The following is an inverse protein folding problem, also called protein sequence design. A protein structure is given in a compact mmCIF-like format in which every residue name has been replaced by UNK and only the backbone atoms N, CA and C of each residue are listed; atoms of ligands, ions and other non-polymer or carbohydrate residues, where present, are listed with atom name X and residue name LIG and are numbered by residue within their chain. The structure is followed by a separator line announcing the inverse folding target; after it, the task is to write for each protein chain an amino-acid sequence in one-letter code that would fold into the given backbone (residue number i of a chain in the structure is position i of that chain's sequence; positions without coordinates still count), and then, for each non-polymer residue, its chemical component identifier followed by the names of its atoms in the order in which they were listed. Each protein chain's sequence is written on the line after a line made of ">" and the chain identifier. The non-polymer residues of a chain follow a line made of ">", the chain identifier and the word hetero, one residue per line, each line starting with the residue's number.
data_IF_856203388749
#
_entry.id   IF_856203388749
#
_cell.length_a   1.000
_cell.length_b   1.000
_cell.length_c   1.000
_cell.angle_alpha   90.00
_cell.angle_beta   90.00
_cell.angle_gamma   90.00
#
_symmetry.space_group_name_H-M   'P 1'
#
loop_
_entity.id
_entity.type
_entity.pdbx_description
1 polymer ?
#
# COMPACT_ATOMS: atom_id res chain seq x y z
N UNK A 1 0.00 -20.48 6.37
CA UNK A 1 -0.07 -18.87 6.11
C UNK A 1 -0.70 -18.44 7.88
N UNK A 2 0.18 -18.14 8.37
CA UNK A 2 -0.33 -17.81 9.83
C UNK A 2 -1.78 -17.30 9.91
N UNK A 3 -2.23 -17.75 10.75
CA UNK A 3 -3.95 -16.85 10.86
C UNK A 3 -3.51 -15.29 11.53
N UNK A 4 -3.90 -14.12 10.42
CA UNK A 4 -4.25 -13.21 11.03
C UNK A 4 -5.06 -13.43 12.12
N UNK A 5 -5.34 -12.27 12.87
CA UNK A 5 -5.93 -11.85 13.97
C UNK A 5 -7.13 -11.13 13.43
N UNK A 6 -8.21 -11.50 12.93
CA UNK A 6 -9.68 -10.92 12.68
C UNK A 6 -10.50 -10.95 13.99
N UNK A 7 -11.25 -9.53 13.72
CA UNK A 7 -11.78 -9.19 15.06
C UNK A 7 -13.63 -9.14 14.46
N UNK A 8 -14.68 -9.71 15.25
CA UNK A 8 -15.71 -9.23 15.17
C UNK A 8 -16.15 -7.49 15.59
N UNK A 9 -16.96 -7.23 15.40
CA UNK A 9 -17.88 -5.50 15.38
C UNK A 9 -17.37 -5.39 16.70
N UNK A 10 -18.27 -5.83 17.88
CA UNK A 10 -18.08 -6.08 19.43
C UNK A 10 -16.35 -5.69 19.69
N UNK A 11 -15.15 -6.85 19.25
CA UNK A 11 -13.86 -6.50 19.60
C UNK A 11 -13.66 -5.43 18.89
N UNK A 12 -13.72 -4.95 17.43
CA UNK A 12 -13.01 -4.24 17.12
C UNK A 12 -13.36 -2.62 17.41
N UNK A 13 -14.62 -2.55 17.71
CA UNK A 13 -15.20 -1.16 18.48
C UNK A 13 -14.61 -1.17 19.82
N UNK A 14 -14.21 -2.18 20.43
CA UNK A 14 -13.59 -1.91 21.40
C UNK A 14 -12.43 -1.44 21.54
N UNK A 15 -11.42 -2.06 20.56
CA UNK A 15 -10.21 -1.61 20.14
C UNK A 15 -10.17 -0.59 20.04
N UNK A 16 -10.63 0.28 19.04
CA UNK A 16 -10.82 1.45 18.31
C UNK A 16 -11.49 2.52 19.27
N UNK A 17 -12.19 2.32 20.55
CA UNK A 17 -12.70 3.19 21.49
C UNK A 17 -13.89 3.67 20.82
N UNK A 18 -14.89 2.94 19.81
CA UNK A 18 -15.93 3.45 18.89
C UNK A 18 -17.11 2.81 19.29
N UNK A 19 -18.37 3.35 18.91
CA UNK A 19 -19.52 2.96 19.27
C UNK A 19 -19.85 1.41 18.25
N UNK A 20 -20.34 0.07 18.00
CA UNK A 20 -20.08 -0.47 17.02
C UNK A 20 -20.99 0.42 16.06
N UNK A 21 -22.20 1.02 16.69
CA UNK A 21 -22.95 2.01 15.15
C UNK A 21 -21.59 2.87 14.46
N UNK A 22 -21.07 3.68 15.10
CA UNK A 22 -19.90 4.17 14.35
C UNK A 22 -19.44 3.56 13.16
N UNK A 23 -19.00 2.25 13.49
CA UNK A 23 -18.09 1.25 12.93
C UNK A 23 -19.22 0.65 11.57
N UNK A 24 -20.56 0.69 11.37
CA UNK A 24 -21.50 0.42 10.69
C UNK A 24 -21.66 1.45 9.88
N UNK A 25 -21.85 2.50 10.39
CA UNK A 25 -21.94 4.00 9.73
C UNK A 25 -20.90 4.39 8.66
N UNK A 26 -18.97 3.75 9.25
CA UNK A 26 -18.32 4.16 8.55
C UNK A 26 -18.07 3.21 6.86
N UNK A 27 -18.62 1.65 7.39
CA UNK A 27 -18.86 0.68 6.62
C UNK A 27 -19.71 0.58 5.31
N UNK A 28 -21.12 1.58 5.91
CA UNK A 28 -22.06 2.09 4.91
C UNK A 28 -21.38 3.30 3.92
N UNK A 29 -20.83 3.63 4.34
CA UNK A 29 -20.03 5.16 3.66
C UNK A 29 -18.89 4.33 2.65
N UNK A 30 -18.47 3.61 2.82
CA UNK A 30 -17.52 2.76 2.64
C UNK A 30 -15.92 3.09 3.02
N UNK A 31 -16.02 4.08 4.02
CA UNK A 31 -14.40 4.30 4.51
C UNK A 31 -13.83 2.99 5.14
N UNK A 32 -14.42 1.89 5.85
CA UNK A 32 -14.07 0.61 5.75
C UNK A 32 -14.34 -0.08 5.28
N UNK A 33 -13.73 -1.75 5.23
CA UNK A 33 -14.14 -2.53 4.27
C UNK A 33 -13.86 -4.10 5.35
N UNK A 34 -14.94 -4.69 6.18
CA UNK A 34 -14.19 -5.24 6.65
C UNK A 34 -14.75 -6.40 5.78
N UNK A 35 -13.82 -8.05 5.65
CA UNK A 35 -14.26 -9.00 5.35
C UNK A 35 -15.57 -9.68 6.03
N UNK A 36 -16.42 -10.49 5.77
CA UNK A 36 -17.53 -11.08 5.48
C UNK A 36 -17.40 -12.91 6.05
N UNK A 37 -17.74 -13.01 6.60
CA UNK A 37 -18.17 -15.03 7.07
C UNK A 37 -19.39 -15.11 5.88
N UNK A 38 -19.03 -16.73 5.33
CA UNK A 38 -20.27 -16.71 4.62
C UNK A 38 -21.28 -16.43 5.23
N UNK A 39 -21.54 -16.67 6.50
CA UNK A 39 -23.09 -15.92 6.97
C UNK A 39 -23.36 -14.76 7.33
N UNK A 40 -22.41 -13.90 7.05
CA UNK A 40 -22.51 -12.25 7.09
C UNK A 40 -21.86 -11.46 7.54
N UNK A 41 -21.13 -12.21 8.93
CA UNK A 41 -20.99 -11.98 9.94
C UNK A 41 -19.53 -10.65 9.57
N UNK A 42 -19.16 -9.32 9.88
CA UNK A 42 -18.01 -8.72 9.98
C UNK A 42 -16.98 -8.99 10.56
N UNK A 43 -15.77 -9.08 10.24
CA UNK A 43 -14.77 -9.51 10.30
C UNK A 43 -13.32 -8.54 9.91
N UNK A 44 -13.29 -7.90 11.02
CA UNK A 44 -11.75 -6.48 10.76
C UNK A 44 -10.55 -6.78 11.03
N UNK A 45 -9.67 -6.96 9.93
CA UNK A 45 -8.66 -7.46 10.16
C UNK A 45 -7.77 -6.22 10.89
N UNK A 46 -6.37 -6.86 11.11
CA UNK A 46 -5.26 -5.43 12.04
C UNK A 46 -5.32 -3.83 10.58
N UNK A 47 -5.14 -4.18 9.25
CA UNK A 47 -5.14 -3.03 8.38
C UNK A 47 -6.65 -2.21 8.82
N UNK A 48 -7.72 -2.95 9.20
CA UNK A 48 -8.99 -2.61 9.08
C UNK A 48 -9.05 -1.34 10.50
N UNK A 49 -8.29 -1.90 11.65
CA UNK A 49 -8.27 -1.26 12.78
C UNK A 49 -7.19 -0.35 12.49
N UNK A 50 -6.15 -0.20 12.16
CA UNK A 50 -5.73 0.84 11.70
C UNK A 50 -6.49 2.07 10.89
N UNK A 51 -6.94 1.58 10.17
CA UNK A 51 -8.18 2.10 9.31
C UNK A 51 -8.76 3.22 10.01
N UNK A 52 -9.84 2.56 10.90
CA UNK A 52 -10.45 2.97 11.91
C UNK A 52 -9.83 4.02 13.06
N UNK A 53 -8.63 3.77 13.21
CA UNK A 53 -7.68 5.00 14.17
C UNK A 53 -7.44 5.96 14.05
N UNK A 54 -7.21 5.87 11.97
CA UNK A 54 -6.90 7.26 11.35
C UNK A 54 -8.32 8.10 10.89
N UNK A 55 -8.97 7.25 10.95
CA UNK A 55 -10.51 7.91 10.66
C UNK A 55 -10.70 8.87 12.10
N UNK A 56 -10.59 7.95 13.19
CA UNK A 56 -10.47 8.59 14.59
C UNK A 56 -9.70 10.37 14.83
N UNK A 57 -8.01 9.82 14.75
CA UNK A 57 -7.71 11.14 14.83
C UNK A 57 -7.65 11.75 13.47
N UNK A 58 -8.63 11.76 12.44
CA UNK A 58 -8.59 12.71 11.41
C UNK A 58 -10.37 13.74 11.89
N UNK A 59 -10.93 13.01 12.59
CA UNK A 59 -11.73 13.37 13.27
C UNK A 59 -12.18 14.16 14.82
N UNK A 60 -11.46 13.76 15.53
CA UNK A 60 -10.93 14.15 16.54
C UNK A 60 -9.79 15.10 17.03
N UNK A 61 -8.86 14.88 16.05
CA UNK A 61 -7.44 15.63 16.54
C UNK A 61 -7.41 17.19 15.15
N UNK A 62 -8.01 16.49 14.10
CA UNK A 62 -7.94 17.72 13.21
C UNK A 62 -8.95 18.21 12.81
N UNK A 63 -10.33 17.61 13.75
CA UNK A 63 -11.97 18.27 13.75
C UNK A 63 -12.23 18.21 12.32
N UNK A 64 -12.21 17.22 11.52
CA UNK A 64 -12.79 16.99 9.67
C UNK A 64 -14.16 16.57 10.52
N UNK A 65 -14.86 16.99 9.30
CA UNK A 65 -16.10 16.61 9.10
C UNK A 65 -15.87 15.17 8.00
N UNK A 66 -16.99 14.01 8.54
CA UNK A 66 -17.32 13.05 7.58
C UNK A 66 -16.89 13.59 6.23
N UNK A 67 -17.22 14.00 5.83
CA UNK A 67 -16.62 14.38 3.96
C UNK A 67 -15.41 14.70 3.85
N UNK A 68 -14.98 15.28 5.09
CA UNK A 68 -13.24 15.49 4.61
C UNK A 68 -12.44 14.38 4.97
N UNK A 69 -13.31 13.57 5.71
CA UNK A 69 -12.50 12.11 5.85
C UNK A 69 -12.44 11.81 5.05
N UNK A 70 -13.39 11.12 4.21
CA UNK A 70 -13.87 10.48 2.80
C UNK A 70 -12.74 11.02 1.77
N UNK A 71 -11.85 12.60 1.61
CA UNK A 71 -11.45 12.59 1.05
C UNK A 71 -10.27 12.68 1.21
N UNK A 72 -9.79 12.60 2.33
CA UNK A 72 -8.43 12.25 3.04
C UNK A 72 -8.06 10.86 2.95
N UNK A 73 -9.23 10.03 3.00
CA UNK A 73 -8.99 8.44 3.02
C UNK A 73 -8.85 8.06 1.53
N UNK A 74 -9.17 9.07 0.47
CA UNK A 74 -9.09 8.47 -1.31
C UNK A 74 -7.80 9.15 -1.36
N UNK A 75 -7.16 10.21 -0.89
CA UNK A 75 -5.85 10.80 -1.36
C UNK A 75 -4.85 9.75 -0.24
N UNK A 76 -5.50 9.16 0.50
CA UNK A 76 -4.43 8.29 0.72
C UNK A 76 -4.06 7.02 0.23
N UNK A 77 -5.41 6.73 -0.55
CA UNK A 77 -5.51 5.15 -1.20
C UNK A 77 -4.89 5.85 -2.30
N UNK A 78 -5.08 6.90 -2.99
CA UNK A 78 -4.32 7.21 -4.47
C UNK A 78 -2.35 7.35 -4.41
N UNK A 79 -2.02 7.48 -2.77
CA UNK A 79 -0.91 7.51 -2.64
C UNK A 79 -0.63 6.68 -2.78
N UNK A 80 -0.79 5.55 -1.45
CA UNK A 80 -0.19 4.00 -1.75
C UNK A 80 -0.80 3.59 -3.37
N UNK A 81 -1.50 3.60 -4.13
CA UNK A 81 -1.45 2.83 -5.41
C UNK A 81 0.13 3.56 -6.07
N UNK A 82 -0.11 4.71 -6.27
CA UNK A 82 1.38 5.83 -7.13
C UNK A 82 2.46 5.26 -6.36
N UNK A 83 2.71 5.31 -4.84
CA UNK A 83 3.82 4.55 -4.19
C UNK A 83 4.15 3.08 -5.07
N UNK A 84 3.28 2.12 -4.94
CA UNK A 84 3.29 0.77 -5.23
C UNK A 84 3.87 0.91 -6.70
N UNK A 85 3.02 1.67 -7.60
CA UNK A 85 3.36 1.92 -8.71
C UNK A 85 4.94 2.38 -9.59
N UNK A 86 5.21 2.92 -8.54
CA UNK A 86 6.59 3.94 -8.51
C UNK A 86 7.77 2.88 -7.63
N UNK A 87 7.40 2.35 -7.06
CA UNK A 87 8.47 0.90 -6.95
C UNK A 87 8.17 -0.48 -7.94
N UNK A 88 7.17 -0.35 -8.69
CA UNK A 88 7.36 -1.29 -9.58
C UNK A 88 8.04 -0.89 -10.85
N UNK A 89 7.87 0.45 -11.35
CA UNK A 89 8.42 1.03 -12.36
C UNK A 89 9.86 1.18 -12.18
N UNK A 90 10.30 1.66 -10.85
CA UNK A 90 12.28 1.37 -10.08
C UNK A 90 12.52 0.17 -10.51
N UNK A 91 11.88 -1.17 -10.13
CA UNK A 91 12.09 -2.71 -10.36
C UNK A 91 12.34 -3.01 -11.39
N UNK A 92 11.02 -2.30 -12.73
CA UNK A 92 11.50 -1.74 -13.90
C UNK A 92 12.73 -1.76 -14.78
N UNK A 93 13.04 -0.54 -14.03
CA UNK A 93 13.86 0.44 -14.92
C UNK A 93 15.25 -0.45 -14.16
N UNK A 94 15.33 -0.69 -13.12
CA UNK A 94 16.96 -1.67 -12.91
C UNK A 94 16.92 -2.85 -13.53
N UNK A 95 15.91 -3.41 -13.62
CA UNK A 95 16.07 -4.92 -14.57
C UNK A 95 16.89 -4.21 -16.03
N UNK A 96 16.02 -3.51 -16.37
CA UNK A 96 16.52 -2.92 -17.69
C UNK A 96 17.88 -2.65 -17.65
N UNK A 97 18.19 -1.68 -16.72
CA UNK A 97 19.89 -0.91 -17.00
C UNK A 97 20.43 -2.39 -16.90
N UNK A 98 20.57 -3.65 -15.83
CA UNK A 98 20.97 -4.55 -15.16
C UNK A 98 21.20 -4.93 -16.81
N UNK A 99 19.92 -5.40 -17.70
CA UNK A 99 19.93 -6.36 -18.83
C UNK A 99 21.03 -5.56 -20.17
N UNK A 100 20.82 -4.04 -20.19
CA UNK A 100 21.17 -3.26 -21.14
C UNK A 100 23.02 -3.36 -20.49
N UNK A 101 23.32 -2.89 -19.94
CA UNK A 101 24.68 -3.02 -18.83
C UNK A 101 25.50 -4.74 -19.53
N UNK A 102 24.65 -5.44 -19.10
CA UNK A 102 24.90 -7.45 -19.32
C UNK A 102 25.42 -7.38 -20.84
N UNK A 103 24.52 -6.75 -21.74
CA UNK A 103 24.40 -6.86 -23.00
C UNK A 103 25.88 -5.89 -23.42
N UNK A 104 25.85 -4.88 -23.15
CA UNK A 104 27.46 -3.93 -23.33
C UNK A 104 28.25 -4.70 -22.92
N UNK A 105 28.36 -5.46 -22.15
CA UNK A 105 29.60 -5.83 -21.77
C UNK A 105 30.03 -7.42 -22.47
N UNK A 106 29.21 -7.78 -22.73
CA UNK A 106 29.67 -9.50 -23.89
C UNK A 106 29.75 -9.04 -24.85
N UNK A 107 29.06 -7.27 -25.77
CA UNK A 107 29.41 -7.16 -26.70
C UNK A 107 31.18 -6.76 -26.71
N UNK A 108 31.44 -6.21 -26.03
CA UNK A 108 33.01 -5.76 -25.66
C UNK A 108 33.74 -6.57 -25.21
N UNK A 109 33.59 -7.39 -25.03
CA UNK A 109 34.16 -9.02 -24.62
C UNK A 109 34.55 -9.44 -26.07
N UNK A 110 33.34 -9.69 -26.72
CA UNK A 110 33.21 -10.36 -28.27
C UNK A 110 34.11 -9.32 -29.14
N UNK A 111 33.95 -7.99 -29.10
CA UNK A 111 34.98 -6.76 -29.96
C UNK A 111 36.45 -7.77 -29.57
N UNK A 112 36.78 -7.10 -28.72
CA UNK A 112 38.43 -7.33 -28.56
C UNK A 112 39.24 -6.62 -28.92
N UNK A 113 38.92 -5.65 -28.93
CA UNK A 113 39.80 -4.45 -29.38
C UNK A 113 41.00 -4.52 -29.06
N UNK A 114 41.07 -5.44 -28.33
CA UNK A 114 42.90 -5.33 -27.61
C UNK A 114 44.03 -5.12 -28.75
N UNK A 115 43.96 -4.85 -30.11
CA UNK A 115 44.53 -4.55 -31.37
C UNK A 115 44.54 -3.31 -31.06
N UNK A 116 44.35 -2.13 -30.10
CA UNK A 116 44.57 -0.72 -30.11
C UNK A 116 45.43 -0.35 -29.79
N UNK A 117 46.77 -1.06 -29.55
CA UNK A 117 47.81 -0.32 -28.77
C UNK A 117 47.87 0.95 -28.85
N UNK A 118 47.70 1.31 -29.89
CA UNK A 118 48.28 2.68 -29.76
C UNK A 118 47.14 3.54 -29.46
N UNK A 119 46.33 3.68 -28.89
CA UNK A 119 45.53 4.22 -28.13
C UNK A 119 46.27 4.83 -26.84
N UNK A 120 46.91 4.44 -27.20
CA UNK A 120 47.94 4.95 -25.62
C UNK A 120 48.52 5.61 -26.17
N UNK A 121 48.49 6.30 -25.70
CA UNK A 121 49.04 7.30 -25.81
C UNK A 121 49.65 8.45 -25.26
#
# INVERSE_FOLDING_TARGET
>A
MPDRPRYMISIAAELVGMHPQTLRLYEAKGLVRPARTPGGTRLYADADIERLRLIQRLTTELGLNLAGVEHVLRLQDELQRLHIRMERLERELRAEIASVHRSYKRELVVYRPSQHPARRA
#
